data_IF_118539080981
#
_entry.id   IF_118539080981
#
_cell.length_a   1.000
_cell.length_b   1.000
_cell.length_c   1.000
_cell.angle_alpha   90.00
_cell.angle_beta   90.00
_cell.angle_gamma   90.00
#
_symmetry.space_group_name_H-M   'P 1'
#
loop_
_entity.id
_entity.type
_entity.pdbx_description
1 polymer ?
#
# COMPACT_ATOMS: atom_id res chain seq x y z
N UNK A 1 2.52 1.32 -7.37
CA UNK A 1 1.26 1.90 -7.76
C UNK A 1 1.86 3.07 -6.76
N UNK A 2 1.38 4.37 -7.52
CA UNK A 2 1.31 5.59 -6.68
C UNK A 2 0.28 5.77 -5.59
N UNK A 3 0.01 5.52 -4.34
CA UNK A 3 -0.45 5.73 -3.70
C UNK A 3 -0.78 7.36 -3.12
N UNK A 4 -2.32 8.13 -2.68
CA UNK A 4 -2.49 9.07 -2.10
C UNK A 4 -3.27 8.71 -0.73
N UNK A 5 -3.38 8.98 0.50
CA UNK A 5 -3.46 9.23 1.24
C UNK A 5 -4.33 10.06 2.64
N UNK A 6 -5.21 10.47 2.19
CA UNK A 6 -5.91 11.77 2.94
C UNK A 6 -6.47 11.04 4.26
N UNK A 7 -6.01 11.41 4.83
CA UNK A 7 -6.35 11.35 7.00
C UNK A 7 -6.36 12.22 7.65
N UNK A 8 -7.32 12.75 8.57
CA UNK A 8 -6.99 13.34 10.01
C UNK A 8 -6.34 12.97 10.52
N UNK A 9 -4.96 13.66 11.86
CA UNK A 9 -3.89 14.03 11.66
C UNK A 9 -3.79 12.62 12.92
N UNK A 10 -5.01 12.64 13.84
CA UNK A 10 -5.38 11.42 14.98
C UNK A 10 -5.03 10.10 14.60
N UNK A 11 -5.02 9.24 13.22
CA UNK A 11 -4.85 8.30 12.63
C UNK A 11 -3.65 8.32 11.51
N UNK A 12 -3.16 9.22 11.06
CA UNK A 12 -1.61 9.15 10.13
C UNK A 12 -1.12 8.20 10.89
N UNK A 13 -0.78 8.09 11.97
CA UNK A 13 0.52 7.07 12.39
C UNK A 13 0.02 5.57 12.09
N UNK A 14 -1.11 5.07 11.99
CA UNK A 14 -1.99 4.00 11.76
C UNK A 14 -1.50 3.65 10.68
N UNK A 15 -2.27 5.15 9.68
CA UNK A 15 -2.41 4.60 8.37
C UNK A 15 -0.62 4.63 7.82
N UNK A 16 0.36 5.37 8.04
CA UNK A 16 1.92 5.28 7.86
C UNK A 16 2.41 4.03 8.32
N UNK A 17 1.86 3.68 9.55
CA UNK A 17 1.94 2.11 9.98
C UNK A 17 1.78 0.97 9.06
N UNK A 18 1.00 1.18 8.78
CA UNK A 18 0.33 -0.10 7.70
C UNK A 18 1.04 0.10 6.17
N UNK A 19 1.29 1.54 5.60
CA UNK A 19 1.89 1.38 3.99
C UNK A 19 3.12 1.11 4.56
N UNK A 20 4.01 1.09 5.52
CA UNK A 20 5.64 0.75 5.48
C UNK A 20 5.27 -1.01 5.71
N UNK A 21 4.25 -1.80 6.34
CA UNK A 21 4.21 -3.19 6.48
C UNK A 21 3.32 -3.71 5.11
N UNK A 22 3.09 -2.87 4.36
CA UNK A 22 3.05 -2.96 3.13
C UNK A 22 3.63 -2.88 1.95
N UNK A 23 5.20 -2.51 2.17
CA UNK A 23 6.91 -2.27 1.52
C UNK A 23 6.26 -1.00 0.86
N UNK A 24 5.20 -0.28 1.51
CA UNK A 24 5.21 0.99 0.77
C UNK A 24 6.00 2.02 1.08
N UNK A 25 6.94 2.65 -0.04
CA UNK A 25 7.90 3.90 0.04
C UNK A 25 7.33 5.35 0.07
N UNK A 26 7.21 6.13 1.05
CA UNK A 26 6.38 7.03 1.79
C UNK A 26 7.54 8.63 0.93
N UNK A 27 6.95 8.51 -0.11
CA UNK A 27 7.23 10.05 -0.54
C UNK A 27 7.61 11.50 -0.17
N UNK A 28 6.50 11.70 1.09
CA UNK A 28 5.97 12.57 1.54
C UNK A 28 4.87 13.10 2.26
N UNK A 29 4.71 13.62 2.98
CA UNK A 29 3.77 14.04 3.60
C UNK A 29 3.16 15.53 3.46
N UNK A 30 1.76 16.00 3.17
CA UNK A 30 1.66 17.50 3.14
C UNK A 30 0.04 17.70 3.92
N UNK A 31 0.20 18.81 4.51
CA UNK A 31 -1.19 19.79 5.07
C UNK A 31 -1.88 20.12 4.22
N UNK A 32 -3.52 19.13 4.32
CA UNK A 32 -4.39 19.86 3.41
C UNK A 32 -5.02 20.54 4.89
N UNK A 33 -6.09 21.80 3.95
CA UNK A 33 -7.09 22.32 4.88
C UNK A 33 -8.25 21.60 5.77
N UNK A 34 -8.00 21.76 6.72
CA UNK A 34 -9.27 21.65 7.73
C UNK A 34 -8.35 20.42 8.48
N UNK A 35 -7.93 19.95 8.67
CA UNK A 35 -6.38 19.10 9.53
C UNK A 35 -6.45 17.90 9.09
N UNK A 36 -6.60 17.79 7.86
CA UNK A 36 -6.26 16.44 7.01
C UNK A 36 -4.76 16.41 6.42
N UNK A 37 -3.99 15.41 6.76
CA UNK A 37 -2.80 15.08 6.46
C UNK A 37 -2.80 14.30 4.98
N UNK A 38 -1.93 14.59 4.03
CA UNK A 38 -2.47 13.95 2.73
C UNK A 38 -1.13 12.82 2.33
N UNK A 39 -0.52 11.81 2.41
CA UNK A 39 0.43 11.02 2.35
C UNK A 39 0.53 10.48 0.69
N UNK A 40 2.01 10.22 0.60
CA UNK A 40 2.00 9.89 -0.68
C UNK A 40 3.09 8.77 -0.62
N UNK A 41 2.96 7.41 -1.23
CA UNK A 41 3.92 6.84 -1.16
C UNK A 41 3.90 5.75 -2.17
N UNK A 42 4.68 4.95 -2.73
CA UNK A 42 4.96 4.27 -3.96
C UNK A 42 4.82 2.76 -3.32
N UNK A 43 3.53 2.06 -3.15
CA UNK A 43 3.47 0.67 -2.70
C UNK A 43 3.14 -0.06 -3.86
N UNK A 44 3.73 -1.56 -3.88
CA UNK A 44 3.76 -2.63 -4.97
C UNK A 44 1.84 -3.20 -4.89
N UNK A 45 1.75 -3.36 -5.83
CA UNK A 45 0.35 -3.50 -6.65
C UNK A 45 -0.16 -4.74 -5.59
N UNK A 46 0.27 -5.89 -6.32
CA UNK A 46 0.15 -7.34 -4.88
C UNK A 46 0.32 -7.18 -3.10
N UNK A 47 0.63 -5.89 -3.06
CA UNK A 47 0.60 -5.17 -1.44
C UNK A 47 -0.66 -4.42 -1.09
N UNK A 48 -1.58 -4.25 -2.20
CA UNK A 48 -2.45 -3.37 -1.83
C UNK A 48 -4.07 -4.35 -1.79
N UNK A 49 -4.00 -5.58 -1.88
CA UNK A 49 -5.45 -6.18 -2.46
C UNK A 49 -5.60 -6.02 -0.38
N UNK A 50 -7.20 -5.77 -0.71
CA UNK A 50 -7.65 -5.26 0.81
C UNK A 50 -7.56 -4.37 1.46
N UNK A 51 -6.42 -3.57 0.93
CA UNK A 51 -6.18 -1.75 1.56
C UNK A 51 -7.38 -1.02 1.64
N UNK A 52 -8.24 -1.18 1.32
CA UNK A 52 -9.40 -0.06 1.21
C UNK A 52 -10.28 -0.72 2.57
N UNK A 53 -10.70 -1.77 2.71
CA UNK A 53 -11.28 -2.26 3.93
C UNK A 53 -10.38 -1.76 5.31
N UNK A 54 -9.32 -2.63 5.52
CA UNK A 54 -7.88 -1.99 6.65
C UNK A 54 -7.90 -0.73 6.59
N UNK A 55 -7.53 -0.02 5.31
CA UNK A 55 -7.58 1.83 5.96
C UNK A 55 -9.07 1.96 6.33
N UNK A 56 -9.94 1.65 6.32
CA UNK A 56 -11.26 2.49 6.68
C UNK A 56 -11.24 1.91 8.10
N UNK A 57 -11.04 0.60 8.65
CA UNK A 57 -11.04 0.07 9.56
C UNK A 57 -10.28 1.09 10.96
N UNK A 58 -9.11 1.34 10.67
CA UNK A 58 -7.57 2.30 11.06
C UNK A 58 -8.42 3.43 11.16
N UNK A 59 -8.85 4.06 10.38
CA UNK A 59 -9.51 5.38 10.21
C UNK A 59 -10.66 5.54 10.67
N UNK A 60 -11.04 4.52 11.12
CA UNK A 60 -13.07 4.62 11.78
C UNK A 60 -13.79 4.91 10.28
N UNK A 61 -13.46 5.00 9.35
CA UNK A 61 -13.94 5.38 8.17
C UNK A 61 -13.86 6.75 7.87
N UNK A 62 -12.79 7.36 7.85
CA UNK A 62 -12.24 8.71 7.99
C UNK A 62 -11.22 9.62 7.16
N UNK A 63 -10.46 8.70 6.69
CA UNK A 63 -9.13 8.47 5.74
C UNK A 63 -9.79 7.57 4.53
N UNK A 64 -9.33 8.50 3.21
CA UNK A 64 -9.62 8.14 1.81
C UNK A 64 -8.33 7.89 1.08
N UNK A 65 -8.31 7.25 -0.03
CA UNK A 65 -7.08 6.63 -0.81
C UNK A 65 -7.47 6.72 -2.32
N UNK A 66 -6.67 6.93 -2.85
CA UNK A 66 -6.71 6.85 -4.51
C UNK A 66 -4.96 6.23 -4.67
N UNK A 67 -5.18 5.50 -6.06
CA UNK A 67 -4.39 4.55 -6.32
C UNK A 67 -4.04 4.53 -8.04
N UNK A 68 -2.89 4.96 -8.51
CA UNK A 68 -2.83 5.03 -9.70
C UNK A 68 -1.21 4.23 -10.33
N UNK A 69 -1.34 3.91 -11.43
CA UNK A 69 -0.29 2.94 -12.35
C UNK A 69 0.85 3.56 -12.39
N UNK A 70 2.10 3.85 -11.94
CA UNK A 70 3.28 4.54 -12.32
C UNK A 70 4.06 3.66 -12.91
N UNK A 71 4.78 2.47 -12.51
CA UNK A 71 5.90 1.88 -13.41
C UNK A 71 6.11 0.54 -12.26
N UNK A 72 6.51 -0.40 -13.46
CA UNK A 72 7.12 -1.81 -13.32
C UNK A 72 8.70 -1.53 -12.45
N UNK A 73 8.55 -2.40 -11.53
CA UNK A 73 10.11 -2.26 -11.04
C UNK A 73 10.44 -3.96 -10.59
N UNK A 74 11.91 -4.17 -10.61
CA UNK A 74 12.65 -5.23 -10.50
C UNK A 74 11.87 -6.24 -9.37
N UNK A 75 11.39 -6.98 -8.62
CA UNK A 75 11.18 -7.77 -7.53
C UNK A 75 12.49 -8.28 -6.88
N UNK A 76 12.77 -8.44 -5.65
CA UNK A 76 14.13 -8.62 -4.92
C UNK A 76 14.08 -10.31 -5.58
N UNK A 77 15.26 -11.21 -5.46
CA UNK A 77 15.60 -12.31 -5.90
C UNK A 77 14.93 -13.16 -5.24
N UNK A 78 14.78 -12.93 -4.00
CA UNK A 78 13.77 -14.11 -2.85
C UNK A 78 12.58 -13.99 -3.27
N UNK A 79 12.00 -13.04 -3.13
CA UNK A 79 10.31 -13.14 -3.58
C UNK A 79 10.21 -13.72 -5.44
N UNK A 80 11.32 -13.09 -6.27
CA UNK A 80 11.04 -13.80 -7.36
C UNK A 80 10.86 -15.17 -7.15
N UNK A 81 12.17 -16.23 -6.58
CA UNK A 81 12.60 -17.21 -6.48
C UNK A 81 10.43 -18.10 -5.67
N UNK A 82 10.40 -17.41 -5.15
CA UNK A 82 8.91 -17.38 -4.20
C UNK A 82 7.72 -18.14 -5.24
N UNK A 83 8.00 -17.05 -5.83
CA UNK A 83 6.84 -16.79 -6.42
C UNK A 83 6.77 -17.82 -8.14
N UNK A 84 7.90 -17.91 -8.69
CA UNK A 84 8.45 -18.83 -9.34
C UNK A 84 7.57 -20.39 -8.82
N UNK A 85 8.26 -20.59 -8.18
CA UNK A 85 8.05 -22.05 -7.02
C UNK A 85 6.45 -21.98 -7.14
N UNK A 86 5.84 -21.06 -6.61
CA UNK A 86 4.61 -21.43 -6.49
C UNK A 86 3.44 -21.92 -7.79
N UNK A 87 3.84 -20.54 -9.05
CA UNK A 87 3.78 -21.21 -9.96
C UNK A 87 3.80 -22.78 -10.61
N UNK A 88 5.24 -23.38 -10.86
CA UNK A 88 5.59 -24.23 -10.71
C UNK A 88 4.77 -25.61 -10.14
N UNK A 89 4.41 -25.25 -9.16
CA UNK A 89 3.99 -26.57 -8.12
C UNK A 89 2.58 -26.75 -8.65
N UNK A 90 1.81 -25.26 -9.32
CA UNK A 90 0.66 -25.44 -9.71
C UNK A 90 0.08 -26.03 -10.81
N UNK A 91 1.37 -26.24 -11.56
CA UNK A 91 1.10 -26.99 -13.09
C UNK A 91 1.45 -28.61 -12.42
N UNK A 92 1.64 -29.25 -11.37
CA UNK A 92 2.55 -30.72 -11.07
C UNK A 92 1.31 -31.14 -10.19
N UNK A 93 0.12 -30.22 -10.03
CA UNK A 93 -1.22 -31.02 -8.82
C UNK A 93 -2.06 -30.69 -10.31
N UNK A 94 -2.39 -30.42 -11.36
CA UNK A 94 -3.35 -31.20 -12.67
C UNK A 94 -2.96 -32.18 -13.25
#
# INVERSE_FOLDING_TARGET
>A
MKVEVETPEDYMGDIMGDLNRRRGLVQGMEDLPGGTKQIRAEVPLAEMFGYATQMRSMSQGRATYSMEFQKYVEIPKSVAAEIISKYNSKDDDE
#
